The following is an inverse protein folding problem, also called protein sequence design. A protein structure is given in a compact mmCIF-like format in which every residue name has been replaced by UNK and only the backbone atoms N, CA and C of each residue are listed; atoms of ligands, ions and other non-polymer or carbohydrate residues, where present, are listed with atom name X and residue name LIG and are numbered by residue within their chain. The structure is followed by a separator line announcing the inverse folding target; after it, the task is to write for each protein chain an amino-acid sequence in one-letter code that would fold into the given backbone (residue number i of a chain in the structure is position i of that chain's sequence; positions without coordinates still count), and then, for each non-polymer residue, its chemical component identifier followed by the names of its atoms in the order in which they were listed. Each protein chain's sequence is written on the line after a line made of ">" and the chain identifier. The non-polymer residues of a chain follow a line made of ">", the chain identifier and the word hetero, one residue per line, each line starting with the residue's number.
data_IF_349139835808
#
_entry.id   IF_349139835808
#
_cell.length_a   1.000
_cell.length_b   1.000
_cell.length_c   1.000
_cell.angle_alpha   90.00
_cell.angle_beta   90.00
_cell.angle_gamma   90.00
#
_symmetry.space_group_name_H-M   'P 1'
#
loop_
_entity.id
_entity.type
_entity.pdbx_description
1 polymer ?
#
# COMPACT_ATOMS: atom_id res chain seq x y z
N UNK A 1 5.79 -28.19 2.11
CA UNK A 1 6.20 -27.69 1.47
C UNK A 1 6.15 -25.93 1.46
N UNK A 2 7.19 -25.19 1.95
CA UNK A 2 6.95 -23.82 2.34
C UNK A 2 6.41 -23.18 0.51
N UNK A 3 5.13 -23.38 0.03
CA UNK A 3 4.86 -22.61 -0.51
C UNK A 3 4.97 -21.23 -0.38
N UNK A 4 6.05 -20.72 -1.56
CA UNK A 4 6.27 -19.15 -1.77
C UNK A 4 5.26 -18.42 -1.95
N UNK A 5 5.47 -16.90 -1.04
CA UNK A 5 3.71 -15.75 -1.77
C UNK A 5 4.89 -14.52 -1.44
N UNK A 6 4.28 -13.59 -2.30
CA UNK A 6 5.11 -12.36 -1.91
C UNK A 6 4.91 -11.62 -0.63
N UNK A 7 3.50 -11.86 -0.34
CA UNK A 7 2.47 -10.92 0.90
C UNK A 7 3.02 -11.58 2.33
N UNK A 8 3.71 -12.90 2.19
CA UNK A 8 4.49 -13.40 2.87
C UNK A 8 6.32 -13.23 3.29
N UNK A 9 6.80 -12.22 1.95
CA UNK A 9 8.21 -12.05 1.81
C UNK A 9 8.72 -10.79 1.93
N UNK A 10 9.29 -10.44 3.43
CA UNK A 10 9.23 -9.32 4.18
C UNK A 10 10.23 -7.98 3.11
N UNK A 11 11.22 -8.89 2.10
CA UNK A 11 11.80 -7.57 1.37
C UNK A 11 11.09 -7.45 -0.05
N UNK A 12 10.26 -8.07 -0.68
CA UNK A 12 9.16 -7.82 -1.28
C UNK A 12 8.07 -6.77 -0.77
N UNK A 13 8.09 -6.92 0.66
CA UNK A 13 7.03 -5.88 0.92
C UNK A 13 7.70 -4.14 1.59
N UNK A 14 9.32 -4.90 1.85
CA UNK A 14 10.19 -2.99 2.03
C UNK A 14 10.28 -2.93 0.72
N UNK A 15 9.87 -3.57 -1.01
CA UNK A 15 10.31 -2.98 -2.20
C UNK A 15 8.67 -2.08 -2.37
N UNK A 16 7.91 -2.80 -1.92
CA UNK A 16 6.38 -1.54 -2.33
C UNK A 16 6.17 -0.97 -1.47
N UNK A 17 6.38 -1.02 -0.33
CA UNK A 17 6.39 0.26 0.70
C UNK A 17 7.60 1.27 0.24
N UNK A 18 8.85 0.68 -0.16
CA UNK A 18 9.09 1.84 -0.81
C UNK A 18 9.20 2.91 -2.35
N UNK A 19 8.45 1.97 -2.92
CA UNK A 19 7.27 2.45 -3.75
C UNK A 19 6.06 3.80 -3.71
N UNK A 20 5.67 3.11 -2.46
CA UNK A 20 4.29 3.67 -1.57
C UNK A 20 5.31 5.27 -1.18
N UNK A 21 6.42 5.21 -0.61
CA UNK A 21 6.57 6.33 0.45
C UNK A 21 7.78 7.25 -0.65
N UNK A 22 8.18 6.58 -1.50
CA UNK A 22 9.33 7.41 -2.38
C UNK A 22 8.32 8.56 -3.50
N UNK A 23 6.81 7.60 -3.50
CA UNK A 23 5.67 8.90 -4.36
C UNK A 23 4.89 9.18 -3.46
N UNK A 24 4.56 9.24 -2.34
CA UNK A 24 3.33 10.04 -1.51
C UNK A 24 4.40 10.27 -0.41
N UNK A 25 4.56 11.16 -0.08
CA UNK A 25 5.29 12.20 1.38
C UNK A 25 4.52 12.26 2.31
N UNK A 26 4.95 12.00 3.57
CA UNK A 26 4.35 12.36 5.04
C UNK A 26 2.69 11.35 5.18
N UNK A 27 3.01 10.21 5.05
CA UNK A 27 1.41 9.41 5.15
C UNK A 27 1.42 8.78 6.27
N UNK A 28 0.29 8.73 7.35
CA UNK A 28 0.04 7.57 8.26
C UNK A 28 0.32 6.32 7.70
N UNK A 29 0.75 5.87 9.01
CA UNK A 29 1.56 4.10 8.78
C UNK A 29 0.22 3.65 8.06
N UNK A 30 -1.50 3.13 8.60
CA UNK A 30 -2.07 2.59 8.73
C UNK A 30 -2.25 2.87 6.86
N UNK A 31 -2.18 4.29 6.19
CA UNK A 31 -2.39 4.46 4.85
C UNK A 31 -1.26 3.68 3.88
N UNK A 32 -0.23 3.97 4.50
CA UNK A 32 1.45 3.50 3.69
C UNK A 32 0.91 1.51 3.74
N UNK A 33 0.57 0.78 4.83
CA UNK A 33 0.02 -0.13 4.58
C UNK A 33 -1.08 -0.35 4.21
N UNK A 34 -2.29 0.32 4.03
CA UNK A 34 -3.57 0.21 2.88
C UNK A 34 -3.18 0.37 1.59
N UNK A 35 -2.18 1.19 0.87
CA UNK A 35 -1.48 1.30 -0.57
C UNK A 35 -0.40 0.48 -0.63
N UNK A 36 0.22 -0.38 0.26
CA UNK A 36 1.11 -1.62 -0.06
C UNK A 36 0.06 -2.70 -0.34
N UNK A 37 -1.02 -2.97 0.38
CA UNK A 37 -1.90 -4.13 0.09
C UNK A 37 -2.37 -4.31 -1.27
N UNK A 38 -2.50 -3.18 -1.87
CA UNK A 38 -3.31 -2.80 -3.17
C UNK A 38 -2.57 -2.78 -4.19
N UNK A 39 -1.02 -2.36 -3.62
CA UNK A 39 0.21 -3.07 -4.92
C UNK A 39 0.82 -4.16 -4.96
N UNK A 40 0.17 -4.74 -3.87
CA UNK A 40 0.46 -6.52 -3.84
C UNK A 40 -0.84 -7.34 -4.63
N UNK A 41 -1.53 -6.96 -4.27
CA UNK A 41 -2.79 -7.40 -4.55
C UNK A 41 -4.28 -6.35 -5.23
N UNK A 42 -3.60 -6.21 -6.86
CA UNK A 42 -4.24 -4.86 -7.66
C UNK A 42 -5.48 -5.30 -7.96
N UNK A 43 -6.14 -6.59 -8.27
CA UNK A 43 -7.53 -6.77 -8.23
C UNK A 43 -8.40 -6.69 -7.09
N UNK A 44 -7.72 -6.49 -5.81
CA UNK A 44 -8.59 -6.38 -4.50
C UNK A 44 -9.39 -4.49 -4.85
N UNK A 45 -8.29 -3.93 -5.46
CA UNK A 45 -9.03 -2.44 -5.81
C UNK A 45 -10.73 -2.72 -6.10
N UNK A 46 -11.16 -3.58 -6.73
CA UNK A 46 -12.60 -4.15 -7.41
C UNK A 46 -13.37 -4.10 -6.21
N UNK A 47 -12.90 -4.40 -5.14
CA UNK A 47 -13.85 -4.43 -4.03
C UNK A 47 -13.62 -3.03 -3.24
N UNK A 48 -12.98 -1.95 -3.33
CA UNK A 48 -12.94 -0.25 -2.73
C UNK A 48 -14.21 0.39 -3.34
N UNK A 49 -14.92 1.41 -2.82
CA UNK A 49 -16.01 2.09 -2.71
C UNK A 49 -15.15 2.77 -3.74
N UNK A 50 -14.99 2.81 -5.02
CA UNK A 50 -14.51 4.27 -5.76
C UNK A 50 -14.58 5.34 -5.77
N UNK A 51 -14.19 6.33 -5.48
CA UNK A 51 -15.09 7.87 -6.18
C UNK A 51 -15.34 7.84 -7.70
N UNK A 52 -16.91 8.71 -7.74
CA UNK A 52 -17.03 9.00 -8.95
C UNK A 52 -16.63 8.94 -9.91
N UNK A 53 -16.47 8.80 -11.34
CA UNK A 53 -15.38 9.31 -12.38
C UNK A 53 -14.01 8.38 -12.09
N UNK A 54 -14.01 7.47 -11.34
CA UNK A 54 -12.43 6.45 -11.83
C UNK A 54 -12.95 4.97 -12.18
N UNK A 55 -14.16 4.92 -11.98
CA UNK A 55 -14.91 3.46 -12.75
C UNK A 55 -14.35 3.02 -13.41
N UNK A 56 -13.47 3.11 -14.62
CA UNK A 56 -12.28 2.69 -15.44
C UNK A 56 -11.53 1.22 -14.93
N UNK A 57 -10.86 2.03 -13.61
CA UNK A 57 -9.68 1.41 -13.29
C UNK A 57 -10.52 0.05 -12.29
N UNK A 58 -11.75 -0.93 -12.33
CA UNK A 58 -12.01 -1.79 -12.03
C UNK A 58 -11.87 -2.93 -13.06
N UNK A 59 -11.98 -2.33 -14.54
CA UNK A 59 -11.53 -3.12 -15.25
C UNK A 59 -10.09 -4.08 -15.54
N UNK A 60 -9.37 -2.64 -15.55
CA UNK A 60 -7.73 -2.82 -15.46
C UNK A 60 -7.20 -3.64 -14.20
N UNK A 61 -7.82 -3.51 -12.88
CA UNK A 61 -8.14 -3.96 -12.01
C UNK A 61 -8.31 -5.84 -12.01
N UNK A 62 -9.27 -5.99 -12.41
CA UNK A 62 -9.94 -7.04 -12.48
C UNK A 62 -8.89 -8.07 -13.56
N UNK A 63 -8.33 -7.49 -14.52
CA UNK A 63 -7.42 -8.06 -15.45
C UNK A 63 -5.92 -8.72 -14.88
N UNK A 64 -5.60 -7.97 -13.56
CA UNK A 64 -5.11 -8.53 -12.71
C UNK A 64 -5.17 -9.62 -11.56
N UNK A 65 -5.76 -10.15 -11.91
CA UNK A 65 -6.69 -10.60 -10.71
C UNK A 65 -5.80 -12.42 -11.15
N UNK A 66 -5.48 -13.06 -9.57
CA UNK A 66 -4.89 -14.32 -9.51
C UNK A 66 -3.06 -13.82 -9.99
N UNK A 67 -2.97 -13.08 -10.16
CA UNK A 67 -1.05 -12.56 -10.31
C UNK A 67 -0.39 -13.27 -9.42
N UNK A 68 -1.26 -13.24 -7.94
CA UNK A 68 -0.04 -13.15 -7.22
C UNK A 68 -1.04 -14.03 -6.06
N UNK A 69 -1.98 -15.03 -6.70
CA UNK A 69 -3.26 -15.85 -5.56
C UNK A 69 -4.04 -14.87 -5.11
N UNK A 70 -5.07 -14.43 -5.25
CA UNK A 70 -5.94 -12.99 -4.47
C UNK A 70 -6.10 -13.79 -3.54
N UNK A 71 -6.53 -12.69 -2.43
CA UNK A 71 -7.09 -13.35 -1.05
C UNK A 71 -8.44 -13.07 -1.14
N UNK A 72 -8.96 -14.76 -0.89
CA UNK A 72 -10.25 -15.10 -0.45
C UNK A 72 -11.02 -14.08 -0.26
N UNK A 73 -10.52 -13.26 1.51
CA UNK A 73 -10.75 -12.50 2.00
C UNK A 73 -9.83 -11.47 2.02
N UNK A 74 -10.01 -10.11 1.94
CA UNK A 74 -9.32 -9.40 2.20
C UNK A 74 -9.14 -8.45 3.02
N UNK A 75 -9.99 -8.52 4.02
CA UNK A 75 -9.89 -7.65 5.17
C UNK A 75 -8.94 -8.74 6.13
N UNK A 76 -8.92 -10.32 6.14
CA UNK A 76 -8.50 -11.48 6.54
C UNK A 76 -7.26 -11.11 6.49
N UNK A 77 -6.95 -11.36 5.12
CA UNK A 77 -5.09 -11.07 4.36
C UNK A 77 -4.51 -9.71 4.78
N UNK A 78 -5.30 -8.81 4.80
CA UNK A 78 -4.94 -7.49 5.56
C UNK A 78 -4.44 -7.42 6.87
N UNK A 79 -5.08 -8.10 7.62
CA UNK A 79 -5.20 -8.09 8.94
C UNK A 79 -3.62 -9.17 9.10
N UNK A 80 -3.77 -10.18 8.70
CA UNK A 80 -2.61 -11.05 8.92
C UNK A 80 -1.24 -10.83 8.05
N UNK A 81 -0.83 -9.73 7.22
CA UNK A 81 0.30 -9.09 6.67
C UNK A 81 0.23 -8.01 7.41
N UNK A 82 -0.28 -7.67 8.56
CA UNK A 82 -0.14 -6.42 9.55
C UNK A 82 2.03 -6.73 10.05
N UNK A 83 1.87 -8.05 10.05
CA UNK A 83 2.82 -8.36 11.12
C UNK A 83 4.45 -7.88 10.10
N UNK A 84 4.05 -8.46 8.60
CA UNK A 84 5.18 -8.38 7.64
C UNK A 84 5.73 -6.71 7.10
N UNK A 85 4.44 -6.04 7.20
CA UNK A 85 4.41 -4.61 6.90
C UNK A 85 5.28 -3.45 8.15
N UNK A 86 4.63 -3.95 9.21
CA UNK A 86 5.14 -4.00 10.72
C UNK A 86 6.63 -3.70 10.70
N UNK A 87 7.49 -5.46 10.48
CA UNK A 87 8.64 -4.91 10.13
C UNK A 87 9.16 -4.69 9.18
N UNK A 88 8.78 -4.36 8.00
CA UNK A 88 9.28 -3.88 6.94
C UNK A 88 9.37 -2.48 7.05
N UNK A 89 8.24 -2.19 7.82
CA UNK A 89 8.33 -0.30 8.14
C UNK A 89 9.52 -0.21 8.98
N UNK A 90 9.72 -0.91 10.07
CA UNK A 90 11.20 -0.82 11.14
C UNK A 90 12.42 -1.35 10.27
N UNK A 91 12.15 -2.17 9.87
CA UNK A 91 13.59 -2.41 8.88
C UNK A 91 14.26 -0.80 7.99
N UNK A 92 13.18 -0.14 6.99
CA UNK A 92 13.29 0.85 5.99
C UNK A 92 13.22 2.34 7.66
N UNK A 93 12.79 2.16 8.79
CA UNK A 93 13.27 2.98 10.21
C UNK A 93 14.70 3.02 10.03
N UNK A 94 15.03 2.10 10.82
CA UNK A 94 16.69 1.41 11.02
C UNK A 94 17.56 1.70 10.12
N UNK A 95 17.05 1.52 8.62
CA UNK A 95 18.31 1.67 7.54
C UNK A 95 17.91 3.54 7.37
N UNK A 96 17.51 4.09 8.21
CA UNK A 96 17.36 5.75 8.01
C UNK A 96 16.21 6.14 6.65
N UNK A 97 16.17 5.43 6.04
CA UNK A 97 15.09 5.93 4.63
C UNK A 97 13.92 6.71 5.24
N UNK A 98 13.52 6.63 6.70
CA UNK A 98 12.10 7.08 7.31
C UNK A 98 12.64 7.50 8.81
N UNK A 99 11.56 9.12 8.37
CA UNK A 99 12.50 9.72 9.60
C UNK A 99 11.78 8.93 11.00
N UNK A 100 12.49 9.02 11.97
CA UNK A 100 12.07 8.18 13.05
C UNK A 100 11.30 8.59 14.37
N UNK A 101 11.23 9.97 14.58
CA UNK A 101 10.25 10.63 15.07
C UNK A 101 8.61 11.00 14.71
N UNK A 102 8.80 11.23 13.06
CA UNK A 102 7.49 11.12 12.62
C UNK A 102 7.22 9.88 12.47
N UNK A 103 7.72 8.63 12.48
CA UNK A 103 7.35 6.95 12.82
C UNK A 103 6.94 6.54 14.08
N UNK A 104 7.82 7.20 15.07
CA UNK A 104 7.19 6.92 16.56
C UNK A 104 5.79 7.41 16.85
N UNK A 105 5.28 8.98 16.30
CA UNK A 105 4.03 9.40 16.10
C UNK A 105 2.83 8.80 15.08
N UNK A 106 2.95 7.49 14.24
CA UNK A 106 2.75 7.21 13.14
C UNK A 106 2.44 7.43 11.76
N UNK A 107 3.56 8.17 11.54
CA UNK A 107 3.77 8.95 10.51
C UNK A 107 4.99 8.07 9.71
N UNK A 108 4.88 7.87 8.14
CA UNK A 108 6.02 7.25 7.35
C UNK A 108 6.34 8.67 6.56
N UNK A 109 7.72 9.35 6.75
CA UNK A 109 8.32 10.03 6.55
C UNK A 109 9.56 9.59 5.57
N UNK A 110 9.72 10.39 4.51
CA UNK A 110 10.97 9.92 3.86
C UNK A 110 11.97 11.32 4.44
N UNK A 111 13.02 10.38 4.49
CA UNK A 111 14.26 10.96 4.88
C UNK A 111 14.97 11.55 3.67
N UNK A 112 15.84 12.66 3.86
CA UNK A 112 16.75 13.03 2.50
C UNK A 112 17.73 11.87 1.68
N UNK A 113 18.03 10.98 2.68
CA UNK A 113 18.79 9.35 2.02
C UNK A 113 18.27 9.06 0.97
N UNK A 114 19.08 9.39 0.19
CA UNK A 114 18.42 8.81 -1.29
C UNK A 114 18.30 6.76 -1.49
N UNK A 115 17.18 7.06 -2.28
CA UNK A 115 17.27 5.17 -2.41
C UNK A 115 18.36 4.69 -3.78
N UNK A 116 19.33 3.44 -3.70
CA UNK A 116 20.00 3.70 -4.70
C UNK A 116 19.72 3.12 -6.07
N UNK A 117 20.46 3.82 -6.92
CA UNK A 117 19.52 3.99 -8.30
C UNK A 117 19.43 2.25 -9.14
N UNK A 118 19.87 1.39 -8.75
CA UNK A 118 19.59 0.03 -8.86
C UNK A 118 18.62 -0.17 -8.66
N UNK A 119 17.99 -0.13 -6.91
CA UNK A 119 17.07 -0.49 -6.61
C UNK A 119 16.27 0.39 -7.08
N UNK A 120 16.30 1.49 -7.60
CA UNK A 120 15.20 2.83 -7.99
C UNK A 120 14.98 2.25 -9.01
N UNK A 121 15.44 2.03 -10.13
CA UNK A 121 14.90 1.48 -11.26
C UNK A 121 14.20 -0.04 -11.39
N UNK A 122 14.76 -0.66 -10.42
CA UNK A 122 13.48 -1.86 -10.71
C UNK A 122 12.08 -1.18 -10.06
N UNK A 123 12.06 -0.78 -8.67
CA UNK A 123 10.82 -0.03 -8.11
C UNK A 123 10.33 0.80 -9.36
N UNK A 124 10.62 1.66 -9.81
CA UNK A 124 9.99 2.50 -11.05
C UNK A 124 9.46 1.25 -12.37
N UNK A 125 10.26 0.51 -12.31
CA UNK A 125 9.88 -0.54 -13.08
C UNK A 125 8.61 -1.82 -12.86
N UNK A 126 8.58 -1.80 -11.92
CA UNK A 126 7.64 -2.29 -11.15
C UNK A 126 6.21 -1.53 -11.20
N UNK A 127 6.40 -0.15 -10.77
CA UNK A 127 5.41 0.34 -10.82
C UNK A 127 4.70 0.74 -12.16
N UNK A 128 5.53 0.80 -13.36
CA UNK A 128 5.00 0.68 -14.57
C UNK A 128 4.38 -0.55 -14.92
N UNK A 129 4.98 -1.69 -14.83
CA UNK A 129 4.24 -2.96 -15.31
C UNK A 129 3.05 -3.18 -14.80
N UNK A 130 2.50 -2.11 -13.94
CA UNK A 130 0.75 -2.17 -13.52
C UNK A 130 0.08 -1.08 -13.61
N UNK A 131 0.98 0.05 -15.01
CA UNK A 131 0.37 1.25 -14.89
C UNK A 131 -0.33 1.79 -14.08
N UNK A 132 -1.56 1.20 -14.63
CA UNK A 132 -2.38 2.08 -14.32
C UNK A 132 -3.36 2.39 -13.01
N UNK A 133 -2.99 0.39 -12.62
CA UNK A 133 -3.66 -0.06 -11.14
C UNK A 133 -2.23 0.70 -9.94
N UNK A 134 -1.45 0.95 -10.21
CA UNK A 134 -0.30 1.55 -9.89
C UNK A 134 -0.48 2.57 -9.60
N UNK A 135 -0.63 3.75 -10.76
CA UNK A 135 -0.40 5.05 -10.49
C UNK A 135 -1.91 5.26 -10.30
N UNK A 136 -3.27 4.47 -9.97
CA UNK A 136 -4.38 4.72 -9.53
C UNK A 136 -4.43 4.66 -7.56
N UNK A 137 -3.35 3.42 -7.09
CA UNK A 137 -2.99 3.18 -5.81
C UNK A 137 -2.20 4.67 -5.34
N UNK A 138 -1.11 5.16 -6.37
CA UNK A 138 -0.23 6.09 -5.92
C UNK A 138 -0.36 7.17 -5.81
N UNK A 139 -1.26 7.88 -7.09
CA UNK A 139 -1.86 9.15 -7.16
C UNK A 139 -3.08 9.42 -7.20
N UNK A 140 -3.86 8.13 -7.10
CA UNK A 140 -5.38 8.80 -7.16
C UNK A 140 -5.82 8.41 -5.27
N UNK A 141 -5.60 6.97 -5.06
CA UNK A 141 -5.53 6.42 -3.50
C UNK A 141 -5.48 7.27 -2.44
N UNK A 142 -3.76 7.46 -2.37
CA UNK A 142 -3.40 8.25 -1.74
C UNK A 142 -3.48 9.62 -1.57
N UNK A 143 -4.57 10.13 -2.18
CA UNK A 143 -4.86 11.86 -1.47
C UNK A 143 -5.93 11.60 -0.82
N UNK A 144 -6.72 9.98 -1.02
CA UNK A 144 -7.92 10.06 -0.11
C UNK A 144 -7.96 10.38 1.15
N UNK A 145 -8.21 11.19 2.27
CA UNK A 145 -7.75 11.27 3.56
C UNK A 145 -8.37 9.61 3.88
N UNK A 146 -7.34 8.83 4.88
CA UNK A 146 -7.55 8.14 5.89
C UNK A 146 -8.62 7.53 6.69
N UNK A 147 -8.87 8.91 7.25
CA UNK A 147 -10.49 9.10 8.27
C UNK A 147 -11.63 9.39 7.16
N UNK A 148 -12.31 9.31 8.12
CA UNK A 148 -13.83 10.05 8.15
C UNK A 148 -14.93 9.29 6.77
N UNK A 149 -15.73 9.68 6.78
CA UNK A 149 -16.69 9.32 5.74
C UNK A 149 -16.40 9.31 4.44
N UNK A 150 -15.94 8.62 3.65
CA UNK A 150 -15.54 8.70 2.31
C UNK A 150 -13.81 8.48 2.15
N UNK A 151 -13.36 8.40 3.58
CA UNK A 151 -12.17 8.12 3.62
C UNK A 151 -11.82 6.47 3.31
N UNK A 152 -10.33 6.61 3.28
CA UNK A 152 -10.10 4.89 2.90
C UNK A 152 -10.26 3.95 3.50
N UNK A 153 -10.10 4.08 4.94
CA UNK A 153 -11.17 3.14 6.08
C UNK A 153 -12.36 2.73 5.63
N UNK A 154 -13.63 3.59 5.30
CA UNK A 154 -14.85 3.76 4.98
C UNK A 154 -15.00 2.92 3.64
N UNK A 155 -14.12 3.42 2.33
CA UNK A 155 -14.36 2.98 1.45
C UNK A 155 -13.44 1.29 0.99
N UNK A 156 -12.39 0.86 1.48
CA UNK A 156 -12.16 -0.40 1.53
C UNK A 156 -12.09 -1.40 2.55
N UNK A 157 -13.04 -0.85 3.55
CA UNK A 157 -13.62 -1.67 4.63
C UNK A 157 -12.13 -2.75 5.36
N UNK A 158 -10.80 -2.03 5.04
CA UNK A 158 -9.96 -3.33 5.11
C UNK A 158 -9.31 -3.28 7.16
N UNK A 159 -10.00 -2.09 7.33
CA UNK A 159 -10.09 -1.82 8.80
C UNK A 159 -10.90 -1.33 8.90
N UNK A 160 -11.33 -1.31 10.57
CA UNK A 160 -12.26 -0.62 11.44
C UNK A 160 -12.59 0.71 11.00
N UNK A 161 -14.05 1.46 10.04
CA UNK A 161 -14.16 2.44 10.47
C UNK A 161 -15.18 3.12 11.68
N UNK A 162 -14.87 3.57 12.89
CA UNK A 162 -15.38 3.94 13.93
C UNK A 162 -16.15 5.36 13.42
N UNK A 163 -17.17 5.77 13.48
CA UNK A 163 -17.80 6.98 13.29
C UNK A 163 -16.89 7.66 14.06
N UNK A 164 -16.47 8.64 13.84
CA UNK A 164 -15.96 9.84 15.04
C UNK A 164 -17.68 10.12 15.00
N UNK A 165 -18.00 10.26 15.84
CA UNK A 165 -18.93 11.18 16.50
C UNK A 165 -18.84 12.21 16.70
N UNK A 166 -19.78 13.04 15.93
CA UNK A 166 -19.04 14.77 16.24
C UNK A 166 -19.55 15.00 17.38
#
# INVERSE_FOLDING_TARGET
>A
MLIYHPGYDAYHCIFRLLAVIDKVQDLEIDKARILEFFLLYPSAVTQVKIPQGMTPIRKEAKLLSNQYHDPINIRTTFRDMRFIQDAALKCIAAASLIDLDRFEVGYVTRTKLPIPDSLNSYIRSFVKSHDNVSRFVLDELSTIPLLGVNGLKHRTELMEYRYDFI
#
